data_IF_149362706021
#
_entry.id   IF_149362706021
#
_cell.length_a   1.000
_cell.length_b   1.000
_cell.length_c   1.000
_cell.angle_alpha   90.00
_cell.angle_beta   90.00
_cell.angle_gamma   90.00
#
_symmetry.space_group_name_H-M   'P 1'
#
loop_
_entity.id
_entity.type
_entity.pdbx_description
1 polymer ?
#
# COMPACT_ATOMS: atom_id res chain seq x y z
N UNK A 1 -1.22 34.23 4.12
CA UNK A 1 -0.19 33.16 3.00
C UNK A 1 0.78 32.29 3.49
N UNK A 2 1.37 32.52 4.78
CA UNK A 2 2.79 31.50 5.17
C UNK A 2 2.16 29.95 6.17
N UNK A 3 0.68 30.09 6.65
CA UNK A 3 0.32 29.25 7.38
C UNK A 3 -0.12 27.51 6.56
N UNK A 4 -0.65 27.97 5.67
CA UNK A 4 -1.39 26.78 4.41
C UNK A 4 0.08 26.03 3.95
N UNK A 5 1.43 26.29 3.50
CA UNK A 5 1.82 25.77 2.99
C UNK A 5 3.36 25.29 3.88
N UNK A 6 3.28 26.07 5.60
CA UNK A 6 4.12 25.28 6.42
C UNK A 6 3.41 24.01 6.91
N UNK A 7 1.96 23.97 6.64
CA UNK A 7 1.27 22.58 7.14
C UNK A 7 0.99 21.65 5.98
N UNK A 8 1.31 22.13 4.56
CA UNK A 8 1.80 21.35 4.08
C UNK A 8 3.06 20.63 3.76
N UNK A 9 4.36 21.43 3.67
CA UNK A 9 5.80 20.64 3.87
C UNK A 9 5.77 20.14 4.98
N UNK A 10 4.93 20.04 6.31
CA UNK A 10 4.80 19.43 7.32
C UNK A 10 4.31 17.71 6.98
N UNK A 11 3.31 18.47 6.40
CA UNK A 11 2.23 16.83 5.95
C UNK A 11 2.99 15.70 5.38
N UNK A 12 3.99 16.75 4.13
CA UNK A 12 5.01 15.60 3.46
C UNK A 12 5.75 14.80 3.91
N UNK A 13 6.53 15.50 5.04
CA UNK A 13 7.34 15.25 5.50
C UNK A 13 7.07 13.87 6.42
N UNK A 14 5.84 14.26 7.17
CA UNK A 14 5.00 13.21 8.33
C UNK A 14 4.96 12.19 7.40
N UNK A 15 3.78 12.62 6.11
CA UNK A 15 3.76 11.01 5.18
C UNK A 15 5.24 10.13 4.87
N UNK A 16 6.30 10.88 4.24
CA UNK A 16 7.50 9.85 4.02
C UNK A 16 7.90 9.81 5.02
N UNK A 17 8.28 9.71 6.35
CA UNK A 17 8.50 9.22 7.69
C UNK A 17 7.36 7.81 7.99
N UNK A 18 6.06 8.43 8.12
CA UNK A 18 5.18 7.26 8.64
C UNK A 18 5.02 6.07 7.02
N UNK A 19 5.85 6.07 5.54
CA UNK A 19 6.01 5.49 5.40
C UNK A 19 7.24 4.45 5.64
N UNK A 20 8.11 5.21 5.61
CA UNK A 20 9.37 4.07 6.38
C UNK A 20 8.86 3.55 7.50
N UNK A 21 7.64 3.88 7.98
CA UNK A 21 7.59 3.12 9.75
C UNK A 21 7.02 1.87 9.30
N UNK A 22 6.18 2.21 8.01
CA UNK A 22 5.29 1.35 7.74
C UNK A 22 6.05 -0.38 6.97
N UNK A 23 7.37 0.40 5.85
CA UNK A 23 8.12 -0.40 5.08
C UNK A 23 8.75 -1.06 6.68
N UNK A 24 9.15 -0.56 6.84
CA UNK A 24 10.09 -1.04 8.38
C UNK A 24 9.64 -2.11 9.34
N UNK A 25 8.06 -2.05 9.38
CA UNK A 25 7.27 -2.78 10.61
C UNK A 25 6.65 -3.84 9.67
N UNK A 26 6.24 -4.01 8.80
CA UNK A 26 5.94 -5.26 7.69
C UNK A 26 7.17 -5.81 7.06
N UNK A 27 8.42 -5.39 7.10
CA UNK A 27 9.42 -6.23 6.75
C UNK A 27 10.03 -7.26 8.93
N UNK A 28 10.34 -5.98 8.85
CA UNK A 28 10.45 -7.12 10.13
C UNK A 28 9.46 -7.99 10.77
N UNK A 29 8.29 -7.68 11.02
CA UNK A 29 6.96 -8.45 11.80
C UNK A 29 7.18 -9.85 10.96
N UNK A 30 7.32 -9.62 9.34
CA UNK A 30 6.64 -11.05 8.78
C UNK A 30 7.90 -11.93 8.57
N UNK A 31 8.96 -11.46 8.03
CA UNK A 31 9.78 -12.37 7.84
C UNK A 31 10.21 -13.43 9.19
N UNK A 32 10.45 -14.98 8.34
CA UNK A 32 10.53 -15.71 9.06
C UNK A 32 9.35 -16.56 9.28
N UNK A 33 8.33 -15.78 9.10
CA UNK A 33 6.99 -16.42 9.27
C UNK A 33 6.76 -17.72 8.03
N UNK A 34 6.37 -19.23 8.19
CA UNK A 34 6.15 -20.03 7.56
C UNK A 34 5.82 -19.88 6.22
N UNK A 35 5.82 -20.53 4.95
CA UNK A 35 5.36 -20.08 3.96
C UNK A 35 5.14 -21.10 2.76
N UNK A 36 4.51 -21.56 2.25
CA UNK A 36 4.38 -22.54 1.10
C UNK A 36 4.03 -22.08 -0.01
N UNK A 37 3.50 -22.31 -1.30
CA UNK A 37 3.35 -22.42 -2.56
C UNK A 37 1.20 -22.45 -2.35
N UNK A 38 0.96 -22.81 -1.46
CA UNK A 38 -0.61 -23.05 -0.75
C UNK A 38 -1.02 -21.88 -0.27
N UNK A 39 -0.48 -21.22 1.21
CA UNK A 39 -0.25 -20.65 1.93
C UNK A 39 0.08 -18.94 1.78
N UNK A 40 0.59 -19.27 0.73
CA UNK A 40 1.51 -17.80 0.41
C UNK A 40 0.20 -16.58 0.12
N UNK A 41 -0.66 -16.92 -0.91
CA UNK A 41 -1.89 -15.71 -0.75
C UNK A 41 -2.77 -15.50 0.29
N UNK A 42 -2.65 -16.37 1.36
CA UNK A 42 -3.36 -16.35 2.82
C UNK A 42 -2.64 -15.18 3.55
N UNK A 43 -1.15 -15.67 3.53
CA UNK A 43 -0.05 -14.61 4.03
C UNK A 43 -0.20 -13.26 3.60
N UNK A 44 0.06 -13.28 2.09
CA UNK A 44 -0.21 -12.00 1.26
C UNK A 44 -1.86 -10.77 1.40
N UNK A 45 -2.72 -11.79 2.18
CA UNK A 45 -4.14 -10.97 2.56
C UNK A 45 -4.02 -10.58 4.04
N UNK A 46 -3.34 -11.54 4.93
CA UNK A 46 -2.83 -11.38 6.28
C UNK A 46 -1.91 -10.24 6.46
N UNK A 47 -1.19 -10.20 5.82
CA UNK A 47 -0.22 -9.01 5.59
C UNK A 47 -1.35 -7.65 4.92
N UNK A 48 -1.36 -7.61 4.19
CA UNK A 48 -2.27 -6.32 3.55
C UNK A 48 -2.80 -6.16 4.74
N UNK A 49 -4.39 -6.86 4.81
CA UNK A 49 -5.23 -6.29 6.53
C UNK A 49 -4.48 -6.24 7.07
N UNK A 50 -3.56 -6.60 7.68
CA UNK A 50 -2.43 -5.95 8.80
C UNK A 50 -1.86 -4.16 8.72
N UNK A 51 -1.50 -4.50 7.68
CA UNK A 51 -0.67 -3.08 7.55
C UNK A 51 -1.66 -1.87 7.43
N UNK A 52 -2.93 -2.29 6.71
CA UNK A 52 -4.30 -1.46 6.48
C UNK A 52 -4.31 -0.93 7.23
N UNK A 53 -4.40 -1.24 8.77
CA UNK A 53 -4.89 -1.21 10.19
C UNK A 53 -3.99 -0.20 10.59
N UNK A 54 -2.51 0.26 9.99
CA UNK A 54 -1.64 1.15 10.39
C UNK A 54 -2.27 2.89 10.00
N UNK A 55 -2.27 4.14 10.77
CA UNK A 55 -2.44 4.96 10.60
C UNK A 55 -2.34 5.68 9.49
N UNK A 56 -2.73 5.97 8.56
CA UNK A 56 -2.55 7.17 7.19
C UNK A 56 -2.49 6.12 5.64
N UNK A 57 -2.81 4.81 6.27
CA UNK A 57 -2.54 3.81 5.40
C UNK A 57 -3.55 3.53 4.24
N UNK A 58 -3.98 3.95 2.71
CA UNK A 58 -4.78 4.10 1.97
C UNK A 58 -4.92 2.91 1.10
N UNK A 59 -3.68 2.37 1.10
CA UNK A 59 -3.83 1.07 -0.14
C UNK A 59 -2.52 0.20 0.56
N UNK A 60 -2.56 -1.07 0.88
CA UNK A 60 -1.37 -1.98 0.70
C UNK A 60 -1.62 -3.06 -0.86
N UNK A 61 -0.85 -3.25 -1.55
CA UNK A 61 -0.46 -4.47 -2.52
C UNK A 61 0.72 -5.10 -1.87
N UNK A 62 0.67 -6.70 -1.76
CA UNK A 62 1.52 -7.43 -1.18
C UNK A 62 1.50 -8.55 -2.02
N UNK A 63 2.61 -8.82 -2.84
CA UNK A 63 3.16 -9.60 -3.49
C UNK A 63 4.15 -10.97 -2.87
N UNK A 64 4.27 -12.30 -2.53
CA UNK A 64 5.15 -12.87 -2.59
C UNK A 64 5.11 -14.12 -3.88
N UNK A 65 6.49 -13.76 -4.44
CA UNK A 65 7.41 -14.63 -5.05
C UNK A 65 6.84 -16.26 -4.95
N UNK A 66 6.32 -16.62 -5.93
CA UNK A 66 5.95 -18.29 -5.96
C UNK A 66 6.89 -18.85 -6.02
N UNK A 67 7.83 -18.85 -7.59
CA UNK A 67 8.78 -19.29 -7.97
C UNK A 67 10.07 -19.03 -6.87
N UNK A 68 10.34 -18.13 -6.05
CA UNK A 68 11.71 -17.95 -4.57
C UNK A 68 11.05 -19.03 -4.19
N UNK A 69 9.33 -18.84 -3.15
CA UNK A 69 8.83 -20.12 -2.36
C UNK A 69 9.38 -21.24 -2.63
N UNK A 70 8.92 -21.53 -4.00
CA UNK A 70 8.89 -23.34 -4.21
C UNK A 70 10.70 -23.39 -4.07
N UNK A 71 11.51 -22.69 -4.76
CA UNK A 71 13.13 -23.26 -4.67
C UNK A 71 13.52 -22.78 -3.59
N UNK A 72 12.86 -22.63 -2.79
CA UNK A 72 13.44 -22.21 -1.09
C UNK A 72 12.91 -23.50 -0.28
N UNK A 73 11.55 -23.91 -0.44
CA UNK A 73 11.54 -25.71 0.18
C UNK A 73 12.22 -26.62 -0.62
N UNK A 74 12.44 -26.85 -1.80
CA UNK A 74 13.26 -27.64 -2.45
C UNK A 74 14.51 -27.59 -1.83
N UNK A 75 15.46 -26.38 -1.23
CA UNK A 75 16.38 -26.33 -1.19
C UNK A 75 16.91 -26.39 0.07
N UNK A 76 15.97 -26.94 1.41
CA UNK A 76 16.14 -26.89 2.34
C UNK A 76 17.23 -26.64 3.51
N UNK A 77 16.88 -25.86 4.32
CA UNK A 77 18.64 -25.34 4.85
C UNK A 77 18.77 -26.40 5.99
N UNK A 78 18.93 -27.31 6.42
CA UNK A 78 19.62 -28.39 7.06
C UNK A 78 20.43 -29.31 6.70
N UNK A 79 21.28 -29.90 6.80
CA UNK A 79 22.11 -31.13 6.84
C UNK A 79 21.28 -32.61 6.84
N UNK A 80 19.83 -32.80 7.38
CA UNK A 80 19.49 -34.01 7.65
C UNK A 80 17.86 -34.27 7.36
N UNK A 81 17.15 -32.88 6.69
CA UNK A 81 15.91 -33.13 6.58
C UNK A 81 15.81 -32.33 5.08
N UNK A 82 16.35 -32.52 3.73
CA UNK A 82 15.46 -31.25 2.47
C UNK A 82 14.14 -31.89 2.23
N UNK A 83 13.80 -33.24 2.43
CA UNK A 83 12.00 -33.11 1.99
C UNK A 83 11.08 -33.55 2.64
N UNK A 84 11.15 -33.77 4.18
CA UNK A 84 10.14 -34.11 5.04
C UNK A 84 9.50 -33.05 5.10
N UNK A 85 9.30 -31.68 5.41
CA UNK A 85 8.60 -30.60 5.06
C UNK A 85 8.37 -29.50 4.10
N UNK A 86 7.17 -29.65 3.52
CA UNK A 86 7.16 -28.85 1.92
C UNK A 86 6.56 -27.36 2.61
N UNK A 87 7.54 -26.58 3.67
CA UNK A 87 7.48 -24.83 3.69
C UNK A 87 8.75 -24.73 3.53
N UNK A 88 8.89 -23.26 3.81
CA UNK A 88 10.12 -22.33 3.78
C UNK A 88 9.80 -21.89 4.66
N UNK A 89 10.62 -20.60 5.53
CA UNK A 89 10.66 -19.03 5.83
C UNK A 89 10.83 -18.42 4.80
N UNK A 90 9.39 -17.41 5.36
CA UNK A 90 9.39 -15.98 4.30
C UNK A 90 10.68 -15.41 4.51
N UNK A 91 11.26 -15.08 3.47
CA UNK A 91 12.52 -14.24 3.21
C UNK A 91 12.50 -12.94 2.64
N UNK A 92 13.11 -11.38 2.40
CA UNK A 92 13.05 -10.25 1.90
C UNK A 92 13.47 -10.86 0.51
N UNK A 93 14.02 -11.58 -0.11
CA UNK A 93 13.95 -12.13 -1.57
C UNK A 93 12.35 -11.97 -2.36
N UNK A 94 11.03 -12.95 -1.50
CA UNK A 94 10.65 -12.96 -2.38
C UNK A 94 9.44 -11.99 -1.69
N UNK A 95 9.92 -10.74 -1.06
CA UNK A 95 8.67 -10.36 -0.95
C UNK A 95 8.75 -8.85 -1.92
N UNK A 96 7.41 -8.74 -2.26
CA UNK A 96 7.29 -7.25 -3.29
C UNK A 96 5.79 -6.78 -2.56
N UNK A 97 6.30 -5.73 -1.67
CA UNK A 97 4.91 -4.62 -0.86
C UNK A 97 4.90 -3.28 -1.45
N UNK A 98 3.78 -2.84 -1.77
CA UNK A 98 3.67 -1.26 -2.35
C UNK A 98 2.86 -1.23 -0.84
N UNK A 99 2.80 0.10 -0.44
CA UNK A 99 2.06 0.87 0.84
C UNK A 99 1.84 2.19 0.23
N UNK A 100 1.09 2.57 -0.21
CA UNK A 100 0.17 3.71 -0.15
C UNK A 100 -0.05 4.64 1.62
N UNK A 101 0.75 5.89 1.94
CA UNK A 101 0.27 7.03 2.91
C UNK A 101 -0.65 7.87 2.42
N UNK A 102 -1.71 8.39 3.05
CA UNK A 102 -2.11 9.37 2.43
C UNK A 102 -2.51 10.01 3.95
N UNK A 103 -1.81 11.49 3.98
CA UNK A 103 -1.51 12.32 5.23
C UNK A 103 -2.06 13.59 4.35
N UNK A 104 -3.43 14.30 5.24
CA UNK A 104 -3.69 15.70 4.34
C UNK A 104 -3.90 15.47 2.72
N UNK A 105 -3.24 16.61 1.82
CA UNK A 105 -3.13 16.21 0.65
C UNK A 105 -1.87 15.90 0.05
N UNK A 106 -0.93 14.67 0.97
CA UNK A 106 -0.09 14.53 0.50
C UNK A 106 -0.08 12.73 0.60
N UNK A 107 -0.12 12.46 -0.80
CA UNK A 107 0.20 10.26 -0.90
C UNK A 107 1.44 10.21 -1.49
N UNK A 108 2.20 9.82 -0.70
CA UNK A 108 3.33 8.91 -0.28
C UNK A 108 3.32 7.27 -1.38
N UNK A 109 3.95 6.92 -2.12
CA UNK A 109 4.04 5.84 -2.52
C UNK A 109 5.39 4.88 -2.05
N UNK A 110 4.98 3.89 -1.82
CA UNK A 110 6.70 3.53 -1.36
C UNK A 110 6.64 2.13 -1.10
N UNK A 111 7.65 1.30 -1.94
CA UNK A 111 7.79 -0.33 -1.83
C UNK A 111 8.91 -0.61 -1.14
N UNK A 112 8.94 -1.77 -0.61
CA UNK A 112 9.92 -2.92 -0.33
C UNK A 112 10.24 -4.01 -1.76
N UNK A 113 10.87 -4.45 -2.17
CA UNK A 113 11.35 -5.31 -3.56
C UNK A 113 12.54 -5.56 -3.39
N UNK A 114 13.03 -7.26 -3.89
CA UNK A 114 14.30 -7.51 -3.73
C UNK A 114 14.93 -7.10 -5.34
N UNK A 115 15.61 -6.36 -5.45
CA UNK A 115 16.57 -6.05 -6.14
C UNK A 115 18.06 -6.77 -6.44
N UNK A 116 17.54 -7.65 -7.61
CA UNK A 116 18.62 -8.53 -8.43
C UNK A 116 20.09 -7.94 -8.27
N UNK A 117 19.93 -6.44 -8.58
CA UNK A 117 21.64 -6.09 -9.33
C UNK A 117 22.25 -5.55 -8.11
N UNK A 118 21.65 -5.06 -6.79
CA UNK A 118 21.86 -5.11 -5.48
C UNK A 118 22.28 -6.49 -4.38
N UNK A 119 21.96 -7.86 -5.14
CA UNK A 119 21.48 -8.51 -4.16
C UNK A 119 20.99 -7.83 -2.54
N UNK A 120 19.88 -7.18 -2.87
CA UNK A 120 19.06 -6.56 -1.54
C UNK A 120 17.85 -6.10 -1.54
N UNK A 121 17.11 -6.67 -0.57
CA UNK A 121 15.69 -6.28 -0.32
C UNK A 121 15.44 -4.26 -0.19
N UNK A 122 15.38 -3.58 -1.47
CA UNK A 122 15.23 -2.69 -1.55
C UNK A 122 14.16 -1.64 -1.07
N UNK A 123 14.11 -0.97 0.59
CA UNK A 123 13.31 0.16 0.69
C UNK A 123 13.24 1.02 -0.47
N UNK A 124 12.36 2.08 -1.14
CA UNK A 124 12.30 3.29 -1.79
C UNK A 124 11.23 3.99 -1.92
N UNK A 125 10.84 5.42 -1.46
CA UNK A 125 9.49 5.80 -2.03
C UNK A 125 9.88 5.98 -4.19
N UNK A 126 8.69 5.38 -3.89
CA UNK A 126 8.56 5.63 -6.38
C UNK A 126 7.78 6.41 -6.25
N UNK A 127 6.73 7.41 -5.26
CA UNK A 127 6.24 8.72 -5.41
C UNK A 127 5.99 9.81 -4.28
N UNK A 128 5.90 10.83 -4.59
CA UNK A 128 5.23 11.55 -3.90
C UNK A 128 4.73 12.79 -4.06
N UNK A 129 3.18 12.92 -3.53
CA UNK A 129 2.27 13.72 -4.83
C UNK A 129 1.51 14.79 -3.89
N UNK A 130 0.96 15.28 -4.36
CA UNK A 130 0.27 16.27 -4.04
C UNK A 130 -1.61 16.16 -4.21
N UNK A 131 -2.44 15.41 -3.74
CA UNK A 131 -3.80 15.61 -4.56
C UNK A 131 -4.63 16.66 -4.42
N UNK A 132 -4.72 17.14 -5.71
CA UNK A 132 -5.32 18.38 -5.97
C UNK A 132 -7.10 18.09 -4.87
N UNK A 133 -7.26 19.02 -4.24
CA UNK A 133 -8.96 18.97 -4.24
C UNK A 133 -9.79 18.54 -4.51
N UNK A 134 -11.11 17.48 -4.64
CA UNK A 134 -11.85 16.89 -5.51
C UNK A 134 -12.46 18.32 -6.14
N UNK A 135 -12.47 18.05 -7.22
CA UNK A 135 -13.35 19.45 -8.00
C UNK A 135 -14.78 19.32 -7.69
N UNK A 136 -14.85 20.33 -6.64
CA UNK A 136 -16.90 20.48 -6.44
C UNK A 136 -17.55 19.87 -7.90
N UNK A 137 -18.49 18.82 -7.77
CA UNK A 137 -19.20 19.01 -8.58
C UNK A 137 -20.07 20.23 -8.45
N UNK A 138 -20.05 21.03 -9.21
CA UNK A 138 -21.12 22.39 -8.85
C UNK A 138 -22.44 21.70 -8.97
N UNK A 139 -23.31 22.52 -7.73
CA UNK A 139 -24.66 22.03 -7.64
C UNK A 139 -25.70 22.29 -9.25
N UNK A 140 -25.99 21.67 -9.79
CA UNK A 140 -27.21 21.59 -9.97
C UNK A 140 -27.98 22.84 -9.94
N UNK A 141 -28.44 24.06 -10.05
CA UNK A 141 -29.14 25.22 -9.96
C UNK A 141 -30.76 24.60 -10.71
N UNK A 142 -31.21 24.23 -9.47
CA UNK A 142 -32.97 24.57 -10.31
C UNK A 142 -33.70 25.42 -10.88
N UNK A 143 -33.94 25.41 -12.40
CA UNK A 143 -34.29 26.32 -13.09
C UNK A 143 -35.72 26.06 -12.09
N UNK A 144 -36.45 27.10 -11.73
CA UNK A 144 -37.80 26.93 -11.30
C UNK A 144 -38.34 27.96 -12.77
N UNK A 145 -39.19 27.23 -13.08
CA UNK A 145 -39.85 27.72 -14.55
C UNK A 145 -41.11 28.62 -14.15
N UNK A 146 -41.16 29.77 -13.96
CA UNK A 146 -42.44 30.70 -13.88
C UNK A 146 -43.05 30.63 -15.68
N UNK A 147 -43.51 30.64 -16.07
CA UNK A 147 -44.29 30.71 -17.28
C UNK A 147 -45.68 31.16 -16.59
N UNK A 148 -46.59 32.18 -16.59
CA UNK A 148 -47.64 32.34 -16.84
C UNK A 148 -49.03 31.31 -17.69
N UNK A 149 -49.96 31.37 -17.31
CA UNK A 149 -50.89 31.33 -18.15
C UNK A 149 -52.35 32.04 -17.96
N UNK A 150 -52.78 32.94 -18.93
CA UNK A 150 -54.02 33.64 -18.26
C UNK A 150 -55.31 33.11 -19.01
N UNK A 151 -56.13 33.28 -18.75
CA UNK A 151 -57.42 32.98 -19.69
C UNK A 151 -58.60 32.46 -18.93
N UNK A 152 -58.90 33.37 -18.32
CA UNK A 152 -60.55 33.76 -19.12
C UNK A 152 -61.90 33.08 -18.69
N UNK A 153 -62.74 33.79 -17.51
CA UNK A 153 -64.05 33.08 -17.90
C UNK A 153 -64.96 31.71 -18.01
N UNK A 154 -65.93 31.44 -17.44
CA UNK A 154 -67.27 32.28 -16.83
C UNK A 154 -67.81 31.40 -15.59
#
# INVERSE_FOLDING_TARGET
MKDKDRDRDRDRDKAIFEAGIKLGALYHQFLGTPVSTETAESLETAIKRSVSLQPWVSAVEVKIDREKVLRAQEKGRGTESPKKFKYCELSGEMLDVKVVVLRGQVEVQARVKYEEELAYPLMRLEKVAFKSPPKNLKNSSTKSNASGRTTKTA
#
